data_IF_717299645305
#
_entry.id   IF_717299645305
#
_cell.length_a   1.000
_cell.length_b   1.000
_cell.length_c   1.000
_cell.angle_alpha   90.00
_cell.angle_beta   90.00
_cell.angle_gamma   90.00
#
_symmetry.space_group_name_H-M   'P 1'
#
loop_
_entity.id
_entity.type
_entity.pdbx_description
1 polymer ?
#
# COMPACT_ATOMS: atom_id res chain seq x y z
N UNK A 1 -29.76 2.88 -4.42
CA UNK A 1 -29.64 4.15 -3.37
C UNK A 1 -31.42 4.26 -2.49
N UNK A 2 -31.61 4.64 -1.65
CA UNK A 2 -32.92 4.81 -0.89
C UNK A 2 -33.01 6.04 -1.17
N UNK A 3 -32.39 7.37 -0.32
CA UNK A 3 -32.65 8.40 -1.00
C UNK A 3 -30.94 9.16 -1.08
N UNK A 4 -30.46 10.15 -1.76
CA UNK A 4 -29.68 11.14 -2.49
C UNK A 4 -29.87 12.48 -2.11
N UNK A 5 -29.15 13.13 -1.40
CA UNK A 5 -28.94 14.64 -1.63
C UNK A 5 -27.82 14.63 -2.22
N UNK A 6 -27.89 15.68 -3.53
CA UNK A 6 -27.02 15.95 -4.46
C UNK A 6 -26.41 17.09 -4.06
N UNK A 7 -25.27 17.59 -3.83
CA UNK A 7 -25.30 19.26 -3.38
C UNK A 7 -23.66 19.47 -4.62
N UNK A 8 -24.17 20.79 -5.09
CA UNK A 8 -23.22 21.38 -5.50
C UNK A 8 -23.09 23.56 -4.83
N UNK A 9 -21.97 23.66 -5.44
CA UNK A 9 -22.23 25.32 -4.97
C UNK A 9 -22.12 25.80 -5.97
N UNK A 10 -22.62 25.24 -7.18
CA UNK A 10 -23.00 26.35 -8.22
C UNK A 10 -24.34 25.70 -9.08
N UNK A 11 -25.02 27.20 -8.81
CA UNK A 11 -26.55 26.66 -9.08
C UNK A 11 -27.12 26.24 -10.20
N UNK A 12 -26.54 26.70 -11.66
CA UNK A 12 -26.60 26.29 -12.73
C UNK A 12 -26.53 24.93 -12.88
N UNK A 13 -25.16 24.33 -12.03
CA UNK A 13 -25.26 22.81 -12.51
C UNK A 13 -25.90 22.26 -11.78
N UNK A 14 -26.89 22.25 -10.49
CA UNK A 14 -27.69 21.43 -9.59
C UNK A 14 -29.23 22.03 -10.39
N UNK A 15 -29.44 22.76 -11.37
CA UNK A 15 -30.52 23.33 -12.30
C UNK A 15 -30.32 22.06 -13.47
N UNK A 16 -29.33 21.81 -14.08
CA UNK A 16 -28.59 21.12 -14.87
C UNK A 16 -29.16 19.72 -14.48
N UNK A 17 -29.05 19.22 -13.47
CA UNK A 17 -28.81 18.16 -12.85
C UNK A 17 -29.97 17.12 -12.61
N UNK A 18 -31.34 18.22 -12.31
CA UNK A 18 -32.32 18.68 -11.54
C UNK A 18 -33.29 18.32 -12.93
N UNK A 19 -32.88 19.20 -13.95
CA UNK A 19 -33.62 19.07 -15.00
C UNK A 19 -33.43 17.60 -15.99
N UNK A 20 -32.35 16.85 -15.55
CA UNK A 20 -32.06 15.40 -16.52
C UNK A 20 -32.72 14.52 -15.46
N UNK A 21 -32.50 14.67 -14.21
CA UNK A 21 -32.65 13.43 -13.19
C UNK A 21 -33.41 14.09 -12.24
N UNK A 22 -34.36 15.40 -12.47
CA UNK A 22 -35.61 15.31 -11.20
C UNK A 22 -36.72 14.14 -11.03
N UNK A 23 -36.71 13.61 -12.30
CA UNK A 23 -37.52 12.53 -12.18
C UNK A 23 -37.30 11.51 -11.46
N UNK A 24 -36.14 11.39 -10.81
CA UNK A 24 -35.81 10.10 -9.68
C UNK A 24 -36.66 11.21 -8.16
N UNK A 25 -37.52 10.57 -8.02
CA UNK A 25 -38.03 10.92 -6.72
C UNK A 25 -37.03 10.61 -5.03
N UNK A 26 -36.04 10.05 -5.42
CA UNK A 26 -35.29 9.73 -4.19
C UNK A 26 -34.17 10.71 -4.40
N UNK A 27 -34.12 11.83 -5.33
CA UNK A 27 -33.08 12.82 -5.42
C UNK A 27 -33.74 13.99 -4.95
N UNK A 28 -32.96 14.41 -3.51
CA UNK A 28 -32.96 16.07 -3.47
C UNK A 28 -31.90 17.15 -3.57
N UNK A 29 -31.95 17.98 -4.94
CA UNK A 29 -31.07 18.53 -5.02
C UNK A 29 -30.87 20.26 -4.50
N UNK A 30 -29.42 20.06 -4.15
CA UNK A 30 -29.31 21.34 -3.22
C UNK A 30 -27.97 22.06 -3.55
N UNK A 31 -28.19 23.57 -4.00
CA UNK A 31 -27.27 24.36 -4.01
C UNK A 31 -26.68 24.63 -2.69
N UNK A 32 -25.25 24.45 -2.50
CA UNK A 32 -25.07 24.25 -1.15
C UNK A 32 -22.92 24.76 -1.25
N UNK A 33 -22.71 25.19 -0.14
CA UNK A 33 -21.59 25.05 -0.05
C UNK A 33 -21.24 24.42 0.75
N UNK A 34 -19.93 23.33 0.78
CA UNK A 34 -19.96 22.15 1.80
C UNK A 34 -19.49 22.41 2.71
N UNK A 35 -18.25 23.72 2.87
CA UNK A 35 -17.22 24.35 3.73
C UNK A 35 -18.78 25.58 4.62
N UNK A 36 -19.44 25.40 4.00
CA UNK A 36 -20.50 26.53 4.84
C UNK A 36 -21.08 26.05 6.30
N UNK A 37 -20.83 26.80 7.29
CA UNK A 37 -21.52 26.12 8.48
C UNK A 37 -22.91 26.21 8.76
N UNK A 38 -23.51 26.58 7.16
CA UNK A 38 -25.01 26.59 7.36
C UNK A 38 -25.28 25.44 6.91
N UNK A 39 -24.83 24.84 5.93
CA UNK A 39 -25.16 23.31 5.59
C UNK A 39 -25.10 22.60 6.92
N UNK A 40 -26.27 22.00 7.41
CA UNK A 40 -26.67 21.07 8.12
C UNK A 40 -26.82 19.54 7.75
N UNK A 41 -26.07 18.95 8.39
CA UNK A 41 -26.25 16.81 8.06
C UNK A 41 -26.26 16.52 9.21
N UNK A 42 -27.56 15.77 9.72
CA UNK A 42 -27.72 15.19 10.71
C UNK A 42 -26.61 14.34 11.25
N UNK A 43 -26.02 14.41 12.00
CA UNK A 43 -25.20 13.34 12.64
C UNK A 43 -25.17 11.80 12.27
N UNK A 44 -24.47 10.93 12.02
CA UNK A 44 -25.17 9.45 12.01
C UNK A 44 -26.08 8.92 11.45
N UNK A 45 -26.09 9.55 9.47
CA UNK A 45 -27.64 9.72 9.07
C UNK A 45 -26.95 9.13 8.04
N UNK A 46 -25.89 9.04 7.35
CA UNK A 46 -25.60 9.24 6.23
C UNK A 46 -24.93 7.72 5.85
N UNK A 47 -25.28 7.05 4.96
CA UNK A 47 -24.44 5.58 4.38
C UNK A 47 -23.36 5.58 3.76
N UNK A 48 -23.03 6.59 2.56
CA UNK A 48 -22.04 6.98 1.83
C UNK A 48 -22.27 8.20 1.28
N UNK A 49 -20.99 8.87 1.28
CA UNK A 49 -20.61 10.02 1.17
C UNK A 49 -19.95 9.70 -0.10
N UNK A 50 -19.99 10.13 -1.36
CA UNK A 50 -19.28 10.73 -2.67
C UNK A 50 -19.00 11.78 -2.82
N UNK A 51 -18.04 11.65 -3.26
CA UNK A 51 -17.52 12.90 -3.26
C UNK A 51 -16.24 12.91 -5.02
N UNK A 52 -16.38 13.91 -5.94
CA UNK A 52 -15.77 13.43 -7.20
C UNK A 52 -14.67 15.23 -7.31
N UNK A 53 -13.91 14.88 -7.51
CA UNK A 53 -13.05 16.28 -7.87
C UNK A 53 -13.84 17.64 -7.23
N UNK A 54 -13.64 17.43 -6.00
CA UNK A 54 -14.27 18.37 -5.29
C UNK A 54 -12.88 19.15 -4.61
N UNK A 55 -12.27 17.96 -3.60
CA UNK A 55 -11.58 18.34 -2.58
C UNK A 55 -10.59 19.44 -2.98
N UNK A 56 -9.82 19.26 -4.11
CA UNK A 56 -8.65 20.05 -4.90
C UNK A 56 -9.26 21.21 -5.33
N UNK A 57 -10.54 21.60 -4.67
CA UNK A 57 -10.44 23.15 -4.91
C UNK A 57 -10.63 23.82 -3.74
N UNK A 58 -10.46 23.16 -2.50
CA UNK A 58 -10.72 23.42 -1.01
C UNK A 58 -9.38 23.58 -0.81
N UNK A 59 -8.56 24.66 0.27
CA UNK A 59 -7.79 24.85 0.85
C UNK A 59 -7.31 23.30 1.94
N UNK A 60 -6.29 23.52 2.49
CA UNK A 60 -5.57 22.28 2.74
C UNK A 60 -6.94 22.69 4.49
N UNK A 61 -7.02 23.89 5.16
CA UNK A 61 -7.79 23.87 6.03
C UNK A 61 -9.26 23.69 5.80
N UNK A 62 -9.71 24.14 4.82
CA UNK A 62 -10.98 23.73 4.41
C UNK A 62 -11.06 21.80 4.37
N UNK A 63 -10.20 21.02 3.30
CA UNK A 63 -10.35 19.85 3.26
C UNK A 63 -10.34 19.17 4.72
N UNK A 64 -9.69 19.76 5.62
CA UNK A 64 -9.31 19.15 7.21
C UNK A 64 -10.65 18.99 7.77
N UNK A 65 -11.41 20.50 8.13
CA UNK A 65 -12.72 20.88 8.49
C UNK A 65 -13.84 19.69 8.02
N UNK A 66 -13.89 19.76 6.65
CA UNK A 66 -14.88 19.01 6.01
C UNK A 66 -14.82 17.54 6.46
N UNK A 67 -13.46 16.74 6.37
CA UNK A 67 -12.97 15.62 6.98
C UNK A 67 -14.15 15.27 8.14
N UNK A 68 -13.55 16.45 9.32
CA UNK A 68 -14.49 16.45 10.30
C UNK A 68 -15.67 16.01 10.72
N UNK A 69 -16.42 17.33 9.54
CA UNK A 69 -17.38 16.76 9.58
C UNK A 69 -18.52 15.92 8.60
N UNK A 70 -17.58 14.86 7.77
CA UNK A 70 -18.17 13.67 7.17
C UNK A 70 -18.01 12.67 8.28
N UNK A 71 -17.00 12.89 8.85
CA UNK A 71 -16.75 11.61 10.02
C UNK A 71 -18.27 11.59 11.40
N UNK A 72 -18.74 12.52 10.88
CA UNK A 72 -19.36 12.90 11.97
C UNK A 72 -21.08 12.62 11.24
N UNK A 73 -21.61 13.06 10.13
CA UNK A 73 -22.31 12.40 9.01
C UNK A 73 -22.70 11.19 9.09
N UNK A 74 -21.80 9.83 9.06
CA UNK A 74 -21.57 8.78 8.81
C UNK A 74 -22.05 8.34 9.64
N UNK A 75 -22.93 7.52 9.20
CA UNK A 75 -22.99 6.10 10.09
C UNK A 75 -21.76 5.31 10.31
N UNK A 76 -21.89 4.26 11.79
CA UNK A 76 -20.62 3.47 12.06
C UNK A 76 -21.14 2.64 10.91
N UNK A 77 -19.76 1.74 9.92
CA UNK A 77 -19.82 1.06 8.63
C UNK A 77 -20.02 1.92 7.64
N UNK A 78 -20.73 2.97 7.88
CA UNK A 78 -20.47 3.88 6.28
C UNK A 78 -19.45 3.95 5.90
N UNK A 79 -19.42 4.58 4.51
CA UNK A 79 -18.38 4.89 3.98
C UNK A 79 -18.20 6.25 3.07
N UNK A 80 -16.99 6.42 2.93
CA UNK A 80 -16.81 7.40 1.88
C UNK A 80 -15.92 7.10 0.50
N UNK A 81 -16.40 7.54 0.02
CA UNK A 81 -15.60 7.32 -1.55
C UNK A 81 -15.87 8.70 -2.10
N UNK A 82 -14.09 9.05 -2.60
CA UNK A 82 -13.66 9.91 -3.24
C UNK A 82 -12.63 9.83 -4.20
N UNK A 83 -12.80 10.84 -5.08
CA UNK A 83 -11.87 10.75 -6.07
C UNK A 83 -10.96 12.08 -6.65
N UNK A 84 -10.17 12.32 -6.89
CA UNK A 84 -9.44 13.19 -6.90
C UNK A 84 -7.91 13.36 -7.70
N UNK A 85 -7.23 14.57 -8.79
CA UNK A 85 -6.78 14.26 -9.16
C UNK A 85 -5.54 14.69 -8.57
N UNK A 86 -4.65 14.05 -8.51
CA UNK A 86 -3.00 14.07 -8.31
C UNK A 86 -1.71 14.70 -8.86
N UNK A 87 -1.24 15.21 -8.17
CA UNK A 87 0.41 15.00 -8.52
C UNK A 87 0.37 16.27 -9.35
N UNK A 88 -0.52 16.37 -10.44
CA UNK A 88 -0.39 17.70 -11.94
C UNK A 88 -1.76 17.68 -12.74
N UNK A 89 -2.15 18.64 -13.12
CA UNK A 89 -2.66 19.20 -14.39
C UNK A 89 -2.89 18.05 -15.14
N UNK A 90 -4.13 17.64 -15.68
CA UNK A 90 -4.32 16.70 -16.73
C UNK A 90 -4.50 17.51 -17.74
N UNK A 91 -3.99 17.03 -19.23
CA UNK A 91 -3.95 17.76 -20.41
C UNK A 91 -3.02 18.87 -20.77
N UNK A 92 -2.93 18.82 -21.93
CA UNK A 92 -2.00 19.96 -22.55
C UNK A 92 -2.35 21.28 -22.45
N UNK A 93 -3.40 22.05 -22.38
CA UNK A 93 -3.22 23.27 -22.02
C UNK A 93 -2.84 23.98 -20.60
N UNK A 94 -2.36 24.78 -20.26
CA UNK A 94 -1.92 25.57 -19.23
C UNK A 94 -2.90 26.12 -18.52
N UNK A 95 -3.78 26.69 -17.62
CA UNK A 95 -4.77 28.15 -17.72
C UNK A 95 -3.67 29.10 -16.92
N UNK A 96 -3.64 29.89 -17.01
CA UNK A 96 -3.22 31.19 -16.44
C UNK A 96 -3.79 31.20 -15.26
N UNK A 97 -4.97 30.92 -15.24
CA UNK A 97 -5.23 31.02 -13.59
C UNK A 97 -5.89 29.93 -12.65
N UNK A 98 -5.05 28.40 -12.17
CA UNK A 98 -5.86 27.85 -11.64
C UNK A 98 -6.02 27.54 -10.07
N UNK A 99 -7.00 27.83 -9.56
CA UNK A 99 -6.94 27.59 -8.37
C UNK A 99 -7.24 26.13 -7.55
N UNK A 100 -6.87 25.20 -8.48
CA UNK A 100 -6.96 23.63 -8.50
C UNK A 100 -5.58 23.29 -7.43
N UNK A 101 -5.88 22.79 -6.86
CA UNK A 101 -4.73 21.95 -5.72
C UNK A 101 -4.23 20.61 -5.88
N UNK A 102 -3.16 20.43 -6.83
CA UNK A 102 -2.97 18.97 -7.18
C UNK A 102 -2.32 18.43 -6.22
N UNK A 103 -2.66 18.01 -5.15
CA UNK A 103 -1.83 17.22 -3.67
C UNK A 103 -1.60 15.70 -4.57
N UNK A 104 -0.42 15.56 -3.38
CA UNK A 104 -0.07 13.88 -3.58
C UNK A 104 -0.90 13.41 -2.50
N UNK A 105 -1.36 11.88 -3.27
CA UNK A 105 -1.83 11.28 -2.59
C UNK A 105 -1.89 11.40 -0.87
N UNK A 106 -0.86 11.03 -0.43
CA UNK A 106 -0.35 10.92 1.10
C UNK A 106 -1.26 12.32 1.86
N UNK A 107 -1.36 13.40 1.21
CA UNK A 107 -1.94 14.46 2.04
C UNK A 107 -3.11 13.52 2.03
N UNK A 108 -4.28 12.98 1.52
CA UNK A 108 -5.45 13.29 1.84
C UNK A 108 -5.42 11.52 2.87
N UNK A 109 -4.45 10.90 1.94
CA UNK A 109 -5.17 9.74 3.41
C UNK A 109 -5.06 10.29 4.92
N UNK A 110 -3.39 11.13 5.00
CA UNK A 110 -3.14 11.44 6.14
C UNK A 110 -4.69 12.34 7.18
N UNK A 111 -4.83 13.60 6.12
CA UNK A 111 -6.12 14.09 6.82
C UNK A 111 -7.21 13.31 7.35
N UNK A 112 -8.11 12.27 5.86
CA UNK A 112 -8.98 11.58 6.55
C UNK A 112 -8.88 10.61 7.75
N UNK A 113 -7.46 10.15 7.45
CA UNK A 113 -6.77 9.31 8.90
C UNK A 113 -6.74 9.71 9.80
N UNK A 114 -6.76 10.87 9.88
CA UNK A 114 -6.61 12.21 11.58
C UNK A 114 -8.09 12.27 11.70
N UNK A 115 -8.65 12.15 10.74
CA UNK A 115 -10.85 12.64 10.95
C UNK A 115 -10.84 11.63 12.09
N UNK A 116 -12.14 12.10 13.05
CA UNK A 116 -12.41 11.94 14.42
C UNK A 116 -13.47 12.16 14.66
N UNK A 117 -14.64 11.32 15.40
CA UNK A 117 -15.41 11.87 15.93
C UNK A 117 -16.08 11.59 17.23
N UNK A 118 -16.32 11.74 17.97
CA UNK A 118 -16.95 11.42 19.71
C UNK A 118 -18.28 11.12 20.09
N UNK A 119 -18.52 10.27 20.44
CA UNK A 119 -20.51 10.05 20.69
C UNK A 119 -20.21 10.52 22.40
N UNK A 120 -21.43 10.84 22.40
CA UNK A 120 -21.90 11.25 23.96
C UNK A 120 -21.61 10.48 25.06
N UNK A 121 -21.32 9.19 24.83
CA UNK A 121 -20.95 8.13 26.00
C UNK A 121 -19.30 8.10 26.08
N UNK A 122 -18.67 9.16 25.10
CA UNK A 122 -17.34 8.64 25.16
C UNK A 122 -16.34 8.07 23.98
N UNK A 123 -17.29 7.32 23.23
CA UNK A 123 -16.84 6.25 22.48
C UNK A 123 -16.21 7.46 21.19
N UNK A 124 -14.83 6.94 20.44
CA UNK A 124 -14.09 7.52 19.59
C UNK A 124 -14.34 6.60 18.36
N UNK A 125 -14.75 7.46 17.35
CA UNK A 125 -14.32 6.90 15.82
C UNK A 125 -13.55 7.67 14.90
N UNK A 126 -13.32 6.67 13.95
CA UNK A 126 -12.27 7.11 13.27
C UNK A 126 -12.43 6.50 11.63
N UNK A 127 -11.50 6.80 10.36
CA UNK A 127 -11.91 6.30 8.93
C UNK A 127 -10.74 5.08 8.66
N UNK A 128 -11.24 4.63 8.30
CA UNK A 128 -10.33 2.92 8.05
C UNK A 128 -10.12 2.74 6.72
N UNK A 129 -9.20 2.74 6.21
CA UNK A 129 -8.82 2.96 4.81
C UNK A 129 -8.69 1.78 4.16
N UNK A 130 -10.33 1.47 3.09
CA UNK A 130 -10.55 -0.15 2.28
C UNK A 130 -9.80 -0.37 1.05
N UNK A 131 -9.49 1.12 0.88
CA UNK A 131 -8.59 0.99 -0.75
C UNK A 131 -8.18 2.34 -1.01
N UNK A 132 -7.06 2.41 -1.61
CA UNK A 132 -6.86 3.81 -2.60
C UNK A 132 -6.10 3.16 -3.81
N UNK A 133 -6.16 3.59 -4.65
CA UNK A 133 -5.17 3.50 -5.73
C UNK A 133 -5.94 4.04 -7.11
N UNK A 134 -4.98 4.30 -7.95
CA UNK A 134 -5.64 4.47 -9.73
C UNK A 134 -6.68 4.23 -10.16
N UNK A 135 -7.85 4.51 -10.74
CA UNK A 135 -8.62 4.44 -11.34
C UNK A 135 -8.25 3.81 -12.77
N UNK A 136 -8.48 2.55 -12.86
CA UNK A 136 -8.00 1.52 -14.07
C UNK A 136 -8.85 1.81 -14.64
N UNK A 137 -9.84 2.76 -15.36
CA UNK A 137 -10.23 3.04 -16.43
C UNK A 137 -9.08 4.74 -17.29
N UNK A 138 -8.80 4.63 -16.33
CA UNK A 138 -7.81 5.91 -16.69
C UNK A 138 -6.47 5.82 -17.09
N UNK A 139 -6.23 4.35 -16.21
CA UNK A 139 -4.71 4.18 -16.48
C UNK A 139 -5.18 2.98 -17.95
N UNK A 140 -5.98 2.51 -18.21
CA UNK A 140 -6.09 1.23 -19.40
C UNK A 140 -6.21 2.40 -20.48
N UNK A 141 -6.70 3.17 -20.64
CA UNK A 141 -6.87 4.32 -22.09
C UNK A 141 -6.78 5.39 -22.17
N UNK A 142 -6.16 6.09 -21.08
CA UNK A 142 -5.59 7.33 -21.58
C UNK A 142 -4.02 7.60 -21.05
N UNK A 143 -3.52 6.11 -19.87
CA UNK A 143 -2.14 6.12 -19.56
C UNK A 143 -2.10 6.72 -18.72
N UNK A 144 -3.02 7.57 -17.85
CA UNK A 144 -3.04 8.80 -16.79
C UNK A 144 -3.24 7.76 -15.59
N UNK A 145 -2.24 7.72 -14.67
CA UNK A 145 -2.18 7.48 -13.26
C UNK A 145 -2.42 8.33 -12.13
N UNK A 146 -3.01 9.62 -12.56
CA UNK A 146 -3.12 10.84 -11.66
C UNK A 146 -4.55 10.99 -10.95
N UNK A 147 -5.73 9.73 -11.54
CA UNK A 147 -6.72 9.80 -10.70
C UNK A 147 -6.64 8.51 -9.94
N UNK A 148 -6.76 9.28 -8.87
CA UNK A 148 -6.84 8.26 -7.93
C UNK A 148 -8.57 8.52 -7.00
N UNK A 149 -8.99 7.22 -6.75
CA UNK A 149 -9.90 6.91 -5.44
C UNK A 149 -9.32 6.20 -4.51
N UNK A 150 -10.31 6.78 -2.94
CA UNK A 150 -10.45 6.31 -1.35
C UNK A 150 -11.18 5.45 -1.49
N UNK A 151 -11.20 4.48 -1.12
CA UNK A 151 -12.72 4.14 0.12
C UNK A 151 -12.73 4.13 1.56
N UNK A 152 -13.29 4.62 2.38
CA UNK A 152 -13.09 4.74 3.83
C UNK A 152 -14.13 4.56 4.19
N UNK A 153 -14.42 3.13 5.80
CA UNK A 153 -15.28 3.21 6.30
C UNK A 153 -14.93 3.72 7.56
N UNK A 154 -16.13 4.16 8.62
CA UNK A 154 -15.95 5.08 9.48
C UNK A 154 -16.39 3.65 10.36
N UNK A 155 -15.04 3.64 11.41
CA UNK A 155 -15.23 2.40 12.83
C UNK A 155 -14.75 2.90 13.85
N UNK A 156 -15.38 2.17 14.89
CA UNK A 156 -14.80 2.49 15.88
C UNK A 156 -13.36 2.25 16.65
N UNK A 157 -12.53 2.83 17.17
CA UNK A 157 -11.06 3.21 17.12
C UNK A 157 -11.05 2.10 18.07
N UNK A 158 -10.17 1.31 17.62
CA UNK A 158 -9.75 0.05 18.83
C UNK A 158 -7.75 -0.18 18.44
N UNK A 159 -7.30 -0.84 19.53
CA UNK A 159 -6.07 -1.06 19.77
C UNK A 159 -5.60 -1.25 18.21
N UNK A 160 -6.55 -2.50 17.67
CA UNK A 160 -6.00 -3.30 16.24
C UNK A 160 -5.46 -2.57 15.44
N UNK A 161 -6.05 -0.93 15.48
CA UNK A 161 -5.54 -0.57 14.36
C UNK A 161 -4.36 0.44 14.58
N UNK A 162 -3.55 0.69 15.26
CA UNK A 162 -2.30 0.73 16.10
C UNK A 162 -0.81 -0.14 15.00
N UNK A 163 -1.29 -0.57 14.65
CA UNK A 163 0.05 -1.21 13.49
C UNK A 163 -0.10 -0.54 12.52
N UNK A 164 -0.84 -0.54 11.95
CA UNK A 164 -0.62 0.35 10.77
C UNK A 164 -0.61 1.78 11.01
N UNK A 165 -1.12 2.64 11.97
CA UNK A 165 -0.32 3.73 12.30
C UNK A 165 1.31 3.12 12.43
N UNK A 166 1.68 2.82 13.38
CA UNK A 166 2.82 2.62 13.60
C UNK A 166 3.91 2.20 12.06
N UNK A 167 3.34 1.40 10.91
CA UNK A 167 3.77 0.92 9.68
C UNK A 167 4.11 2.75 9.32
N UNK A 168 2.83 3.11 9.10
CA UNK A 168 3.28 4.55 8.44
C UNK A 168 3.50 5.69 8.83
N UNK A 169 3.67 5.73 10.38
CA UNK A 169 4.20 6.77 10.86
C UNK A 169 5.64 6.72 11.42
N UNK A 170 6.09 5.72 11.88
CA UNK A 170 7.47 5.06 12.33
C UNK A 170 7.79 4.18 11.44
N UNK A 171 7.91 3.04 10.93
CA UNK A 171 8.69 2.08 10.19
C UNK A 171 8.60 2.17 8.81
N UNK A 172 7.88 3.01 8.11
CA UNK A 172 7.54 3.06 6.46
C UNK A 172 7.09 4.63 6.35
N UNK A 173 7.31 5.80 7.25
CA UNK A 173 7.27 7.46 6.71
C UNK A 173 8.70 7.61 6.19
N UNK A 174 8.09 8.52 5.36
CA UNK A 174 8.17 9.16 3.95
C UNK A 174 9.89 9.21 3.96
N UNK A 175 10.75 9.87 4.95
CA UNK A 175 12.15 9.73 5.27
C UNK A 175 12.71 8.59 5.41
N UNK A 176 12.42 7.77 5.93
CA UNK A 176 12.88 6.21 6.23
C UNK A 176 12.54 5.44 4.83
N UNK A 177 11.58 5.49 3.90
CA UNK A 177 11.75 4.74 3.03
C UNK A 177 12.63 5.40 1.76
N UNK A 178 13.12 6.69 1.65
CA UNK A 178 13.60 7.15 0.78
C UNK A 178 15.28 6.64 1.38
N UNK A 179 15.57 6.77 2.76
CA UNK A 179 16.99 6.42 3.05
C UNK A 179 17.18 4.89 2.91
N UNK A 180 16.32 3.97 3.08
CA UNK A 180 16.46 2.63 2.49
C UNK A 180 16.45 2.36 1.14
N UNK A 181 15.97 3.42 0.45
CA UNK A 181 15.98 2.70 -1.69
C UNK A 181 17.56 3.41 -1.63
N UNK A 182 17.86 4.20 -0.88
CA UNK A 182 19.25 4.87 -1.10
C UNK A 182 19.97 3.40 -0.97
N UNK A 183 19.95 2.45 0.13
CA UNK A 183 21.06 1.78 0.59
C UNK A 183 20.53 -0.06 -0.71
N UNK A 184 19.12 0.10 -0.76
CA UNK A 184 18.45 -1.05 -1.68
C UNK A 184 19.07 -0.70 -3.09
N UNK A 185 18.98 0.60 -3.67
CA UNK A 185 19.20 0.87 -4.79
C UNK A 185 17.90 1.60 -5.35
N UNK A 186 17.68 2.53 -6.57
CA UNK A 186 16.60 2.67 -7.03
C UNK A 186 15.59 1.87 -7.13
N UNK A 187 14.35 2.40 -6.77
CA UNK A 187 13.30 1.79 -6.68
C UNK A 187 12.87 0.54 -6.15
N UNK A 188 14.13 0.08 -5.08
CA UNK A 188 13.37 -1.28 -4.26
C UNK A 188 13.94 -0.37 -2.61
N UNK A 189 13.23 -1.50 -1.94
CA UNK A 189 13.24 -1.11 0.01
C UNK A 189 13.26 -2.45 0.25
N UNK A 190 13.78 -3.98 -0.65
CA UNK A 190 13.96 -5.10 -0.42
C UNK A 190 15.09 -5.72 -0.24
N UNK A 191 15.74 -6.71 0.32
CA UNK A 191 16.96 -7.49 0.10
C UNK A 191 17.88 -7.75 -1.38
N UNK A 192 18.55 -6.54 -1.21
CA UNK A 192 19.25 -7.09 -2.88
C UNK A 192 18.91 -6.32 -4.04
N UNK A 193 18.00 -5.57 -3.88
CA UNK A 193 17.41 -4.73 -4.88
C UNK A 193 17.18 -5.68 -6.11
N UNK A 194 17.47 -4.79 -7.45
CA UNK A 194 17.60 -5.01 -8.52
C UNK A 194 17.89 -6.44 -8.86
N UNK A 195 19.32 -6.79 -8.62
CA UNK A 195 20.04 -7.96 -8.60
C UNK A 195 19.24 -9.35 -8.16
N UNK A 196 18.65 -9.56 -6.77
CA UNK A 196 17.80 -10.08 -6.54
C UNK A 196 16.16 -10.63 -6.80
N UNK A 197 15.96 -9.10 -7.39
CA UNK A 197 14.33 -9.35 -8.04
C UNK A 197 15.14 -10.33 -9.32
N UNK A 198 15.86 -9.82 -10.48
CA UNK A 198 16.53 -10.09 -11.65
C UNK A 198 16.93 -12.01 -11.16
N UNK A 199 17.78 -12.24 -10.64
CA UNK A 199 17.37 -13.59 -9.89
C UNK A 199 16.21 -14.58 -9.77
N UNK A 200 15.47 -13.92 -8.79
CA UNK A 200 14.38 -14.32 -8.65
C UNK A 200 12.67 -14.30 -9.55
N UNK A 201 12.75 -12.86 -10.46
CA UNK A 201 11.83 -13.44 -11.68
C UNK A 201 12.40 -14.33 -12.53
N UNK A 202 13.44 -14.44 -13.04
CA UNK A 202 13.68 -15.42 -13.20
C UNK A 202 13.39 -16.99 -13.67
N UNK A 203 13.16 -17.24 -12.03
CA UNK A 203 12.59 -18.62 -11.72
C UNK A 203 11.46 -18.42 -12.41
N UNK A 204 10.44 -18.03 -12.67
CA UNK A 204 9.36 -17.89 -12.97
C UNK A 204 8.66 -18.05 -14.33
N UNK A 205 9.21 -17.92 -14.93
CA UNK A 205 9.26 -18.12 -16.70
C UNK A 205 7.78 -17.49 -16.72
N UNK A 206 7.90 -16.44 -16.58
CA UNK A 206 6.82 -15.09 -16.96
C UNK A 206 6.67 -15.01 -18.39
N UNK A 207 5.42 -15.10 -18.89
CA UNK A 207 5.37 -14.94 -20.51
C UNK A 207 4.50 -13.74 -20.47
N UNK A 208 4.12 -12.93 -21.69
CA UNK A 208 3.58 -11.71 -21.41
C UNK A 208 1.80 -11.99 -21.84
N UNK A 209 1.48 -11.14 -21.07
CA UNK A 209 -0.19 -10.60 -20.91
C UNK A 209 -0.65 -11.90 -19.39
N UNK A 210 0.75 -12.37 -18.70
CA UNK A 210 -0.21 -13.05 -17.52
C UNK A 210 0.19 -12.03 -16.32
N UNK A 211 -0.95 -12.09 -15.36
CA UNK A 211 -1.59 -11.23 -14.07
C UNK A 211 -0.39 -12.28 -13.18
N UNK A 212 0.35 -10.91 -12.43
CA UNK A 212 1.16 -11.33 -11.19
C UNK A 212 0.05 -10.01 -9.96
N UNK A 213 0.21 -10.79 -8.63
CA UNK A 213 0.08 -10.29 -7.69
C UNK A 213 0.78 -10.24 -6.98
N UNK A 214 1.63 -8.79 -6.61
CA UNK A 214 2.75 -8.59 -5.95
C UNK A 214 2.45 -8.25 -4.05
N UNK A 215 2.73 -9.00 -3.29
CA UNK A 215 1.83 -8.53 -2.29
C UNK A 215 3.19 -8.00 -1.28
N UNK A 216 2.91 -7.00 -0.65
CA UNK A 216 4.17 -6.19 -0.04
C UNK A 216 4.70 -5.38 -1.32
N UNK A 217 4.28 -4.70 -2.25
CA UNK A 217 4.99 -4.03 -3.88
C UNK A 217 6.17 -2.89 -2.97
N UNK A 218 5.89 -2.43 -2.00
CA UNK A 218 7.03 -1.33 -1.40
C UNK A 218 6.75 0.14 -2.67
N UNK A 219 7.79 0.50 -2.73
CA UNK A 219 7.74 1.49 -4.00
C UNK A 219 7.78 1.10 -5.36
N UNK A 220 7.78 -0.33 -5.74
CA UNK A 220 7.44 -0.60 -7.14
C UNK A 220 8.06 -1.15 -7.85
N UNK A 221 9.60 -1.13 -7.40
CA UNK A 221 10.56 -1.61 -8.32
C UNK A 221 10.39 -3.16 -8.99
N UNK A 222 10.20 -4.31 -8.15
CA UNK A 222 9.81 -5.26 -8.46
C UNK A 222 9.09 -5.49 -10.05
N UNK A 223 7.62 -4.40 -9.16
CA UNK A 223 6.72 -4.83 -10.28
C UNK A 223 6.29 -3.91 -12.29
N UNK A 224 7.81 -2.46 -11.68
CA UNK A 224 7.92 -2.12 -12.74
C UNK A 224 9.15 -3.11 -13.69
N UNK A 225 10.12 -3.62 -12.83
CA UNK A 225 10.87 -4.50 -13.44
C UNK A 225 10.26 -5.76 -14.48
N UNK A 226 9.32 -6.61 -13.79
CA UNK A 226 8.36 -7.52 -14.52
C UNK A 226 7.48 -7.16 -14.93
N UNK A 227 6.75 -6.01 -15.15
CA UNK A 227 5.93 -5.20 -16.09
C UNK A 227 6.46 -5.28 -17.86
N UNK A 228 7.83 -4.36 -17.50
CA UNK A 228 8.34 -3.78 -18.50
C UNK A 228 9.40 -4.77 -19.32
N UNK A 229 9.85 -6.04 -18.44
CA UNK A 229 10.64 -6.47 -18.81
C UNK A 229 9.84 -8.01 -19.58
N UNK A 230 9.20 -8.36 -19.03
CA UNK A 230 8.22 -9.68 -19.45
C UNK A 230 7.13 -9.27 -20.28
N UNK A 231 6.44 -7.56 -20.04
CA UNK A 231 5.16 -7.88 -20.66
C UNK A 231 3.83 -8.60 -20.03
N UNK A 232 4.09 -8.66 -18.89
CA UNK A 232 2.90 -8.77 -17.29
C UNK A 232 1.90 -7.79 -17.06
N UNK A 233 0.74 -8.24 -16.41
CA UNK A 233 -0.08 -7.14 -16.03
C UNK A 233 0.17 -7.27 -14.39
N UNK A 234 0.85 -6.42 -13.72
CA UNK A 234 1.31 -6.52 -12.20
C UNK A 234 0.01 -5.51 -11.25
N UNK A 235 -0.51 -6.33 -10.38
CA UNK A 235 -1.28 -5.54 -8.81
C UNK A 235 -0.72 -5.62 -8.00
N UNK A 236 0.43 -4.48 -7.75
CA UNK A 236 1.11 -4.09 -6.66
C UNK A 236 0.57 -3.64 -5.22
N UNK A 237 0.39 -4.72 -4.13
CA UNK A 237 -0.57 -3.81 -2.78
C UNK A 237 0.28 -3.98 -1.95
N UNK A 238 0.65 -3.14 -0.90
CA UNK A 238 1.12 -3.06 0.69
C UNK A 238 -0.13 -2.24 1.41
N UNK A 239 0.88 -2.41 2.58
CA UNK A 239 -0.72 -1.72 3.71
C UNK A 239 -0.02 -0.15 4.02
N UNK A 240 1.36 -0.17 3.61
CA UNK A 240 1.85 1.29 3.57
C UNK A 240 1.64 2.10 2.27
N UNK A 241 0.98 3.24 3.60
CA UNK A 241 0.03 3.99 2.73
C UNK A 241 1.35 5.02 1.69
N UNK A 242 2.38 5.35 1.77
CA UNK A 242 3.46 6.35 2.06
C UNK A 242 4.28 5.16 1.14
N UNK A 243 4.52 4.33 1.15
CA UNK A 243 5.09 3.14 -0.54
C UNK A 243 4.18 3.08 -1.41
N UNK A 244 3.14 2.74 -1.57
CA UNK A 244 2.21 3.15 -2.30
C UNK A 244 2.07 4.13 -3.10
N UNK A 245 2.44 4.98 -2.36
CA UNK A 245 1.80 6.70 -2.80
C UNK A 245 3.21 7.04 -3.38
N UNK A 246 4.66 6.73 -3.49
CA UNK A 246 5.88 6.63 -4.11
C UNK A 246 5.68 5.52 -5.19
N UNK A 247 4.97 4.65 -5.20
CA UNK A 247 4.78 3.68 -6.48
C UNK A 247 3.53 4.20 -7.70
N UNK A 248 2.91 4.80 -7.08
CA UNK A 248 2.31 5.53 -7.90
C UNK A 248 2.72 6.72 -8.64
N UNK A 249 3.31 7.11 -7.90
CA UNK A 249 4.21 8.43 -8.51
C UNK A 249 5.35 8.67 -9.25
N UNK A 250 5.71 7.47 -8.84
CA UNK A 250 6.88 6.39 -10.15
C UNK A 250 6.02 5.76 -11.02
N UNK A 251 4.82 5.39 -10.73
CA UNK A 251 4.07 4.83 -12.22
C UNK A 251 3.86 6.08 -13.30
N UNK A 252 4.31 7.20 -12.65
CA UNK A 252 3.72 8.52 -14.19
C UNK A 252 4.16 8.17 -15.21
N UNK A 253 3.75 8.46 -16.42
CA UNK A 253 4.71 8.83 -17.67
C UNK A 253 5.37 6.97 -17.88
N UNK A 254 5.02 6.05 -17.34
CA UNK A 254 6.00 4.65 -17.68
C UNK A 254 4.55 3.80 -18.82
N UNK A 255 5.11 3.40 -19.21
CA UNK A 255 4.27 2.32 -20.31
C UNK A 255 3.78 1.19 -20.40
N UNK A 256 4.06 0.78 -19.02
CA UNK A 256 3.99 -1.03 -18.65
C UNK A 256 2.44 -0.60 -17.67
N UNK A 257 2.62 -2.11 -17.81
CA UNK A 257 0.77 -2.04 -17.14
C UNK A 257 0.75 -2.48 -15.48
N UNK A 258 1.44 -1.62 -14.92
CA UNK A 258 0.90 -1.57 -13.27
C UNK A 258 0.00 -0.96 -12.66
N UNK A 259 -0.38 -1.57 -11.38
CA UNK A 259 -1.56 -0.84 -10.57
C UNK A 259 -1.27 -1.17 -9.21
N UNK A 260 -1.16 -0.33 -8.51
CA UNK A 260 -0.55 0.03 -6.92
C UNK A 260 -1.85 0.02 -6.16
N UNK A 261 -2.35 -0.62 -5.43
CA UNK A 261 -3.61 -0.48 -3.77
C UNK A 261 -2.99 -0.48 -2.79
N UNK A 262 -3.24 0.68 -2.15
CA UNK A 262 -3.40 0.24 -0.50
C UNK A 262 -3.85 -1.32 -0.05
N UNK A 263 -3.68 -2.24 0.73
CA UNK A 263 -4.62 -3.32 0.76
C UNK A 263 -3.54 -3.97 2.00
N UNK A 264 -5.03 -4.61 2.39
CA UNK A 264 -4.38 -5.66 3.59
C UNK A 264 -4.49 -6.85 2.86
N UNK A 265 -3.64 -7.50 2.85
CA UNK A 265 -3.52 -9.14 1.90
C UNK A 265 -3.98 -9.73 3.01
N UNK A 266 -4.23 -9.93 4.44
CA UNK A 266 -5.22 -10.86 5.27
C UNK A 266 -6.55 -10.44 5.04
N UNK A 267 -7.09 -9.44 4.97
CA UNK A 267 -8.01 -9.23 4.41
C UNK A 267 -9.46 -8.75 3.00
N UNK A 268 -8.05 -8.91 2.37
CA UNK A 268 -8.25 -8.43 0.68
C UNK A 268 -8.91 -10.17 0.06
N UNK A 269 -9.91 -9.97 -0.61
CA UNK A 269 -10.26 -11.16 -1.42
C UNK A 269 -10.21 -10.89 -2.61
N UNK A 270 -9.79 -12.02 -3.42
CA UNK A 270 -9.97 -11.96 -4.82
C UNK A 270 -10.49 -12.90 -5.30
N UNK A 271 -11.41 -13.00 -6.43
CA UNK A 271 -12.41 -14.48 -7.29
C UNK A 271 -11.03 -15.51 -7.04
N UNK A 272 -10.99 -16.97 -7.05
CA UNK A 272 -10.70 -17.87 -7.63
C UNK A 272 -9.82 -17.69 -8.82
N UNK A 273 -8.76 -18.07 -9.03
CA UNK A 273 -8.02 -18.30 -10.22
C UNK A 273 -8.33 -16.36 -10.96
N UNK A 274 -7.61 -15.92 -9.61
CA UNK A 274 -7.70 -14.30 -10.56
C UNK A 274 -5.84 -14.25 -11.27
N UNK A 275 -4.99 -14.95 -10.71
CA UNK A 275 -3.32 -14.76 -10.89
C UNK A 275 -2.82 -16.04 -11.47
N UNK A 276 -1.84 -15.49 -12.27
CA UNK A 276 -0.82 -16.60 -13.06
C UNK A 276 0.32 -16.63 -11.65
N UNK A 277 0.68 -15.67 -11.25
CA UNK A 277 2.14 -15.72 -10.22
C UNK A 277 1.10 -14.62 -8.82
N UNK A 278 1.77 -15.39 -8.14
CA UNK A 278 1.89 -14.30 -6.38
C UNK A 278 3.51 -14.16 -6.16
N UNK A 279 3.67 -13.20 -5.95
CA UNK A 279 5.07 -12.92 -5.64
C UNK A 279 5.24 -11.90 -4.60
N UNK A 280 5.96 -12.14 -3.56
CA UNK A 280 6.18 -11.17 -2.34
C UNK A 280 7.57 -11.63 -2.09
N UNK A 281 8.22 -10.19 -1.32
CA UNK A 281 9.99 -9.79 -1.44
C UNK A 281 9.74 -9.52 0.13
N UNK A 282 10.38 -10.12 1.45
CA UNK A 282 10.74 -9.93 2.33
C UNK A 282 9.05 -9.03 3.28
N UNK A 283 8.29 -9.72 3.31
CA UNK A 283 6.80 -8.63 3.74
C UNK A 283 5.84 -9.97 4.61
N UNK A 284 6.40 -11.06 4.54
CA UNK A 284 5.39 -12.18 4.82
C UNK A 284 5.57 -12.02 6.41
N UNK A 285 6.84 -11.89 6.92
CA UNK A 285 7.25 -11.79 8.30
C UNK A 285 6.50 -11.34 9.35
N UNK A 286 5.51 -10.24 8.47
CA UNK A 286 4.67 -9.22 9.45
C UNK A 286 3.32 -10.24 9.84
N UNK A 287 3.20 -11.39 9.11
CA UNK A 287 1.68 -11.74 9.05
C UNK A 287 2.05 -12.75 10.37
N UNK A 288 0.92 -12.90 11.30
CA UNK A 288 0.73 -14.28 12.26
C UNK A 288 0.30 -15.28 11.40
N UNK A 289 -0.67 -15.28 10.80
CA UNK A 289 -1.43 -16.39 10.32
C UNK A 289 -1.13 -16.73 8.94
N UNK A 290 -0.07 -16.86 8.77
CA UNK A 290 0.48 -17.86 7.86
C UNK A 290 -0.41 -18.58 7.01
N UNK A 291 -0.69 -19.53 7.38
CA UNK A 291 -1.52 -20.62 7.09
C UNK A 291 -2.75 -19.91 6.13
N UNK A 292 -3.34 -19.59 7.00
CA UNK A 292 -4.98 -18.86 5.84
C UNK A 292 -4.39 -17.96 4.82
N UNK A 293 -3.38 -17.36 5.45
CA UNK A 293 -2.70 -16.06 3.54
C UNK A 293 -2.32 -17.23 3.32
N UNK A 294 -1.55 -18.29 3.03
CA UNK A 294 -1.43 -19.23 1.92
C UNK A 294 -2.22 -19.92 1.58
N UNK A 295 -3.29 -20.25 2.23
CA UNK A 295 -4.54 -20.73 1.50
C UNK A 295 -5.45 -20.00 0.85
N UNK A 296 -5.27 -18.41 0.80
CA UNK A 296 -5.53 -17.70 0.12
C UNK A 296 -5.13 -17.07 -1.21
N UNK A 297 -3.74 -17.45 -1.36
CA UNK A 297 -2.42 -17.05 -2.41
C UNK A 297 -3.20 -18.80 -3.26
N UNK A 298 -3.61 -19.66 -2.73
CA UNK A 298 -3.87 -21.07 -3.59
C UNK A 298 -5.55 -20.66 -4.12
N UNK A 299 -6.05 -20.11 -3.38
CA UNK A 299 -7.42 -19.90 -3.78
C UNK A 299 -7.34 -18.91 -5.11
N UNK A 300 -6.61 -17.91 -4.39
CA UNK A 300 -6.39 -16.84 -5.90
C UNK A 300 -5.70 -17.03 -6.93
N UNK A 301 -4.84 -18.11 -7.20
CA UNK A 301 -3.97 -18.63 -8.13
C UNK A 301 -5.05 -19.30 -9.32
N UNK A 302 -4.74 -19.39 -10.47
CA UNK A 302 -5.03 -20.28 -11.20
C UNK A 302 -4.33 -21.53 -11.17
N UNK A 303 -4.81 -22.26 -11.48
CA UNK A 303 -4.32 -24.09 -11.24
C UNK A 303 -2.55 -24.33 -12.46
N UNK A 304 -1.87 -24.37 -11.81
CA UNK A 304 -0.35 -24.30 -12.42
C UNK A 304 0.13 -23.08 -12.48
N UNK A 305 -0.76 -22.37 -11.83
CA UNK A 305 0.21 -20.88 -11.03
C UNK A 305 1.15 -21.08 -10.09
N UNK A 306 2.16 -20.14 -9.85
CA UNK A 306 3.28 -20.47 -9.01
C UNK A 306 3.23 -19.31 -8.12
N UNK A 307 3.85 -19.33 -6.96
CA UNK A 307 3.79 -18.53 -5.71
C UNK A 307 5.47 -18.66 -5.98
N UNK A 308 6.03 -17.32 -5.34
CA UNK A 308 7.73 -17.35 -4.98
C UNK A 308 7.78 -15.88 -3.79
N UNK A 309 8.12 -16.44 -2.72
CA UNK A 309 8.52 -15.72 -1.77
C UNK A 309 9.62 -15.54 -1.22
N UNK A 310 10.24 -14.60 -0.94
CA UNK A 310 11.40 -14.33 0.02
C UNK A 310 11.43 -13.71 1.24
N UNK A 311 11.81 -14.32 2.25
CA UNK A 311 11.50 -14.07 3.20
C UNK A 311 12.27 -14.24 4.41
N UNK A 312 12.19 -13.39 5.63
CA UNK A 312 12.96 -14.00 7.11
C UNK A 312 12.61 -14.95 7.44
N UNK A 313 13.79 -15.71 7.98
CA UNK A 313 13.66 -17.25 8.99
C UNK A 313 14.56 -17.05 9.89
N UNK A 314 14.06 -18.10 10.94
CA UNK A 314 15.38 -18.29 11.75
C UNK A 314 15.40 -19.70 11.80
N UNK A 315 16.82 -20.00 13.06
CA UNK A 315 17.12 -20.92 12.98
C UNK A 315 15.97 -22.06 13.85
N UNK A 316 15.90 -23.31 13.59
CA UNK A 316 15.17 -24.32 14.27
C UNK A 316 15.32 -24.20 15.51
N UNK A 317 14.32 -24.26 16.73
CA UNK A 317 14.51 -24.19 18.30
C UNK A 317 14.16 -22.72 18.59
N UNK A 318 14.58 -22.04 19.87
CA UNK A 318 14.37 -21.59 20.71
C UNK A 318 15.29 -19.97 19.99
N UNK A 319 15.20 -18.83 19.93
CA UNK A 319 16.35 -17.59 19.58
C UNK A 319 16.70 -17.66 20.96
N UNK A 320 17.71 -16.76 21.18
CA UNK A 320 18.44 -16.05 21.69
C UNK A 320 17.48 -14.94 22.09
N UNK A 321 17.87 -14.37 23.69
CA UNK A 321 16.99 -13.42 24.09
C UNK A 321 17.14 -11.99 23.28
N UNK A 322 18.35 -11.95 22.80
CA UNK A 322 18.61 -10.70 21.66
C UNK A 322 17.68 -10.61 20.78
N UNK A 323 17.52 -12.31 19.96
CA UNK A 323 17.20 -12.19 19.05
C UNK A 323 15.48 -12.32 19.03
N UNK A 324 14.96 -12.91 20.08
CA UNK A 324 13.45 -12.65 20.45
C UNK A 324 13.15 -11.23 21.19
N UNK A 325 13.84 -10.44 21.68
CA UNK A 325 13.45 -9.05 21.57
C UNK A 325 13.57 -8.16 20.20
N UNK A 326 14.61 -8.78 19.29
CA UNK A 326 14.66 -8.02 17.87
C UNK A 326 13.09 -8.73 17.32
N UNK A 327 12.53 -10.02 17.25
CA UNK A 327 11.87 -10.70 16.60
C UNK A 327 10.32 -9.40 17.28
N UNK A 328 9.94 -9.69 18.70
CA UNK A 328 8.81 -8.96 19.64
C UNK A 328 9.33 -7.81 19.16
N UNK A 329 10.17 -6.72 19.21
CA UNK A 329 10.26 -5.02 19.16
C UNK A 329 9.11 -5.15 17.37
N UNK A 330 10.08 -5.88 16.22
CA UNK A 330 9.27 -5.43 14.67
C UNK A 330 8.25 -6.50 14.77
N UNK A 331 7.43 -7.19 15.64
CA UNK A 331 5.93 -7.69 15.34
C UNK A 331 6.47 -8.62 14.16
N UNK A 332 7.43 -9.13 13.75
CA UNK A 332 7.26 -10.37 13.08
C UNK A 332 7.29 -11.60 13.83
N UNK A 333 6.91 -12.50 12.90
CA UNK A 333 6.28 -14.11 12.81
C UNK A 333 7.00 -14.89 11.94
N UNK A 334 8.48 -14.74 12.53
CA UNK A 334 9.41 -16.18 11.92
C UNK A 334 9.24 -17.70 12.09
N UNK A 335 9.87 -17.91 11.38
CA UNK A 335 9.67 -19.42 11.02
C UNK A 335 11.09 -20.09 10.94
N UNK A 336 11.61 -21.62 10.79
CA UNK A 336 12.36 -21.72 9.89
C UNK A 336 12.35 -22.52 8.47
N UNK A 337 13.10 -22.42 7.78
CA UNK A 337 12.89 -22.55 6.57
C UNK A 337 12.05 -23.61 5.81
N UNK A 338 11.92 -24.97 6.68
CA UNK A 338 11.64 -26.30 6.54
C UNK A 338 10.07 -25.80 6.98
N UNK A 339 9.72 -25.29 7.84
CA UNK A 339 8.65 -25.36 8.49
C UNK A 339 7.54 -24.60 7.55
N UNK A 340 8.50 -23.27 6.87
CA UNK A 340 7.70 -22.40 6.09
C UNK A 340 7.55 -23.17 5.10
N UNK A 341 8.36 -23.73 4.30
CA UNK A 341 7.77 -24.53 3.40
C UNK A 341 6.69 -25.49 3.14
N UNK A 342 6.82 -26.00 4.90
CA UNK A 342 5.70 -27.25 5.06
C UNK A 342 4.35 -26.77 5.24
N UNK A 343 4.18 -25.48 5.70
CA UNK A 343 2.39 -24.56 5.34
C UNK A 343 2.66 -24.48 4.43
N UNK A 344 3.55 -24.28 3.52
CA UNK A 344 2.79 -24.43 1.65
C UNK A 344 2.35 -25.08 1.20
N UNK A 345 3.02 -26.56 1.79
CA UNK A 345 2.04 -28.05 1.80
C UNK A 345 1.03 -28.12 2.02
N UNK A 346 0.73 -27.76 3.31
CA UNK A 346 -0.50 -28.33 3.80
C UNK A 346 -1.25 -26.89 3.51
N UNK A 347 -1.24 -25.67 2.36
CA UNK A 347 -2.28 -24.97 1.84
C UNK A 347 -2.52 -25.30 0.79
N UNK A 348 -1.76 -26.32 0.45
CA UNK A 348 -2.52 -27.65 -1.18
C UNK A 348 -1.41 -27.27 -2.04
N UNK A 349 -0.55 -26.23 -1.91
CA UNK A 349 0.78 -26.63 -3.16
C UNK A 349 1.50 -27.69 -3.50
N UNK A 350 1.96 -27.94 -4.72
CA UNK A 350 2.95 -29.16 -4.68
C UNK A 350 4.26 -28.63 -5.46
N UNK A 351 5.17 -29.56 -5.55
CA UNK A 351 6.69 -28.94 -6.41
C UNK A 351 7.23 -27.36 -5.47
N UNK A 352 6.80 -28.50 -3.91
CA UNK A 352 7.26 -26.97 -2.80
C UNK A 352 9.07 -27.06 -3.27
N UNK A 353 9.47 -25.46 -3.04
CA UNK A 353 11.29 -25.81 -3.15
C UNK A 353 11.21 -25.01 -2.34
N UNK A 354 12.44 -24.88 -1.34
CA UNK A 354 12.48 -23.94 -0.16
C UNK A 354 13.74 -24.53 0.48
N UNK A 355 14.56 -23.20 0.26
CA UNK A 355 15.71 -23.32 0.05
C UNK A 355 16.05 -21.99 1.07
N UNK A 356 17.41 -22.13 1.65
CA UNK A 356 18.17 -21.60 2.89
C UNK A 356 19.15 -20.72 2.17
N UNK A 357 18.88 -19.48 1.74
CA UNK A 357 19.56 -18.50 0.71
C UNK A 357 20.16 -18.00 1.93
N UNK A 358 21.00 -18.16 3.47
CA UNK A 358 21.68 -17.24 4.06
C UNK A 358 22.92 -16.76 3.31
N UNK A 359 23.34 -17.87 3.09
CA UNK A 359 24.97 -17.56 2.57
C UNK A 359 24.57 -16.42 1.06
N UNK A 360 23.71 -16.05 0.81
CA UNK A 360 23.57 -14.81 -0.09
C UNK A 360 23.22 -13.81 0.36
N UNK A 361 22.27 -13.87 1.39
CA UNK A 361 21.55 -13.04 2.22
C UNK A 361 22.92 -12.08 2.71
N UNK A 362 23.96 -12.67 3.17
CA UNK A 362 24.78 -12.27 4.04
C UNK A 362 26.00 -11.54 2.90
N UNK A 363 25.71 -12.58 1.72
CA UNK A 363 26.92 -11.03 0.20
C UNK A 363 26.51 -10.25 0.36
N UNK A 364 24.76 -10.30 0.23
CA UNK A 364 23.95 -9.53 -0.07
C UNK A 364 24.40 -7.83 0.94
N UNK A 365 24.23 -8.37 2.32
CA UNK A 365 24.30 -7.32 3.15
C UNK A 365 25.69 -6.62 3.15
N UNK A 366 26.96 -7.41 3.00
CA UNK A 366 28.10 -6.96 2.58
C UNK A 366 28.47 -6.32 1.93
N UNK A 367 27.91 -6.62 0.43
CA UNK A 367 27.59 -5.15 -0.71
C UNK A 367 26.96 -3.84 -0.51
N UNK A 368 25.64 -4.26 0.39
CA UNK A 368 25.17 -2.97 0.80
C UNK A 368 25.69 -1.99 1.40
N UNK A 369 25.77 -2.74 2.81
CA UNK A 369 26.46 -2.01 3.83
C UNK A 369 28.47 -1.54 3.09
N UNK A 370 28.78 -2.32 2.58
CA UNK A 370 30.25 -1.70 1.75
C UNK A 370 29.68 -0.60 0.94
N UNK A 371 28.67 -0.02 0.34
CA UNK A 371 28.41 0.90 -0.96
C UNK A 371 27.84 1.86 -0.16
N UNK A 372 27.15 2.08 0.83
CA UNK A 372 26.69 2.51 1.83
C UNK A 372 27.85 3.60 2.67
N UNK A 373 29.12 2.90 3.05
CA UNK A 373 30.13 3.14 4.14
C UNK A 373 30.89 3.71 3.02
N UNK A 374 31.03 3.54 1.68
CA UNK A 374 32.29 3.69 0.50
C UNK A 374 31.46 5.29 0.32
N UNK A 375 30.59 5.42 0.14
CA UNK A 375 29.07 6.62 0.04
C UNK A 375 28.82 7.65 0.49
N UNK A 376 29.75 7.70 1.90
CA UNK A 376 29.02 8.29 3.01
C UNK A 376 28.89 9.76 2.85
N UNK A 377 29.96 10.36 2.20
CA UNK A 377 29.95 11.76 1.93
C UNK A 377 28.18 12.17 1.21
N UNK A 378 27.72 11.28 0.00
CA UNK A 378 26.66 11.26 -0.46
C UNK A 378 25.95 11.34 0.38
N UNK A 379 25.82 10.37 0.59
CA UNK A 379 24.79 10.42 1.97
C UNK A 379 23.99 11.06 2.20
N UNK A 380 25.60 11.51 3.43
CA UNK A 380 25.12 12.86 4.55
C UNK A 380 24.72 14.10 3.54
N UNK A 381 24.99 13.99 2.30
CA UNK A 381 24.53 14.98 1.22
C UNK A 381 22.59 15.32 1.67
N UNK A 382 22.19 14.49 1.67
CA UNK A 382 20.64 14.30 1.77
C UNK A 382 20.08 13.52 2.81
N UNK A 383 20.60 12.79 3.60
CA UNK A 383 20.14 12.69 5.24
C UNK A 383 21.14 12.86 6.46
N UNK A 384 20.63 12.64 7.39
CA UNK A 384 21.59 13.28 8.92
C UNK A 384 22.42 11.69 9.38
N UNK A 385 23.51 12.37 10.03
CA UNK A 385 24.48 11.21 9.97
C UNK A 385 23.64 10.23 11.18
N UNK A 386 22.61 10.70 11.83
CA UNK A 386 21.59 9.62 13.14
C UNK A 386 21.33 8.49 11.68
N UNK A 387 20.44 8.93 10.67
CA UNK A 387 20.29 8.13 9.54
C UNK A 387 21.40 7.21 9.18
N UNK A 388 22.45 7.74 9.18
CA UNK A 388 23.78 6.94 8.36
C UNK A 388 23.97 5.67 9.33
N UNK A 389 23.90 6.06 10.56
CA UNK A 389 24.55 5.45 11.72
C UNK A 389 23.24 4.34 12.22
N UNK A 390 22.07 4.75 11.98
CA UNK A 390 20.71 3.75 12.06
C UNK A 390 21.09 2.78 11.08
N UNK A 391 21.42 3.27 9.69
CA UNK A 391 21.55 2.15 8.35
C UNK A 391 23.01 1.33 8.92
N UNK A 392 23.66 1.61 9.07
CA UNK A 392 25.39 0.94 9.58
C UNK A 392 25.47 0.08 10.75
N UNK A 393 24.44 0.35 11.60
CA UNK A 393 24.10 -0.18 12.76
C UNK A 393 22.84 -1.84 12.47
N UNK A 394 21.99 -1.23 11.63
CA UNK A 394 21.04 -1.97 11.58
C UNK A 394 21.18 -3.04 10.63
N UNK A 395 22.52 -2.64 9.47
CA UNK A 395 23.28 -4.00 8.99
C UNK A 395 24.32 -4.46 9.98
N UNK A 396 24.86 -3.57 10.18
CA UNK A 396 25.78 -4.93 11.14
C UNK A 396 25.54 -5.96 12.06
N UNK A 397 23.83 -5.86 12.33
CA UNK A 397 22.96 -6.16 13.37
C UNK A 397 22.80 -7.29 12.80
N UNK A 398 22.35 -7.02 11.38
CA UNK A 398 21.82 -8.33 10.83
C UNK A 398 22.87 -9.46 10.40
N UNK A 399 23.72 -8.54 9.98
CA UNK A 399 25.12 -9.75 9.66
C UNK A 399 25.26 -10.21 10.81
N UNK A 400 25.57 -9.83 11.85
CA UNK A 400 25.94 -10.37 13.14
C UNK A 400 24.91 -11.64 13.56
N UNK A 401 23.45 -11.44 13.57
CA UNK A 401 22.52 -12.42 13.60
C UNK A 401 22.64 -13.82 12.63
N UNK A 402 23.10 -13.18 11.20
CA UNK A 402 22.78 -14.33 10.25
C UNK A 402 24.10 -14.96 10.72
N UNK A 403 25.50 -14.16 10.63
CA UNK A 403 26.47 -14.88 10.52
C UNK A 403 26.89 -15.86 12.03
N UNK A 404 26.10 -15.79 13.05
CA UNK A 404 25.51 -16.50 14.17
C UNK A 404 24.46 -17.60 13.82
N UNK A 405 23.96 -17.78 12.64
CA UNK A 405 23.45 -19.14 12.31
C UNK A 405 21.25 -18.41 12.80
N UNK A 406 21.55 -17.63 13.44
CA UNK A 406 20.18 -17.53 14.29
C UNK A 406 18.85 -16.83 13.12
N UNK A 407 19.48 -16.05 12.53
CA UNK A 407 18.43 -14.84 11.16
C UNK A 407 19.06 -15.75 9.96
N UNK A 408 17.48 -16.18 9.17
CA UNK A 408 17.81 -17.09 7.86
C UNK A 408 17.28 -16.16 6.77
N UNK A 409 17.56 -16.58 5.65
CA UNK A 409 16.85 -15.70 4.46
C UNK A 409 15.91 -16.77 3.90
N UNK A 410 14.98 -16.68 3.40
CA UNK A 410 14.38 -18.42 3.11
C UNK A 410 13.89 -17.98 1.16
N UNK A 411 14.21 -18.79 0.51
CA UNK A 411 13.45 -18.64 -0.64
C UNK A 411 12.69 -20.31 -1.32
N UNK A 412 10.75 -19.65 -1.42
CA UNK A 412 9.80 -20.48 -1.55
C UNK A 412 9.73 -20.20 -2.73
N UNK A 413 9.32 -21.36 -3.78
CA UNK A 413 8.49 -21.27 -4.96
C UNK A 413 7.95 -22.88 -5.09
N UNK A 414 6.65 -22.66 -5.50
CA UNK A 414 5.75 -23.76 -5.18
C UNK A 414 4.40 -24.17 -6.52
N UNK A 415 3.81 -24.83 -6.74
CA UNK A 415 2.63 -24.52 -7.59
C UNK A 415 1.55 -25.12 -7.45
N UNK A 416 0.10 -24.19 -7.68
CA UNK A 416 -1.06 -24.77 -7.42
C UNK A 416 -1.32 -25.68 -8.36
#
# INVERSE_FOLDING_TARGET
AGHVLALDFIESVIKKNQSINGHHKNITFKCADVTSPELKIEDNSVDLIFSNWLLMYLSDEEVEKLVGKMVKWLKVGGHIFFREXCFHQSGDSKRKVNPTHYREPRFYTKVFKEGHSFDQDGGSFELSLVTCKCIGAYVKNKKNQNQICWLLEKVKSTEDRDFQRFLDNVQYKTSGILRYERVFGEGYVSTGGIETTKEFVGMLDLKPGKKVLDVGCGIGGGDFYMAENYDVHVLGIDLSVNMVSFAIERAIGRKCSVEFEVADCTTKDYPEDSFDVIYSRDTILHIQDKPALFRSFFKWLKPGGKVLISDYCKNPGKPSEEFAAYIKQRGYDLHDVKAYGQMLKDAGFHDVIAEDRTEQFLNVLRRELGEVEKNKEAFLADFTQEDYDDIVNGWNAKLKRSSAGEQRWGLFIATK
#
